data_IF_155176096087
#
_entry.id   IF_155176096087
#
_cell.length_a   1.000
_cell.length_b   1.000
_cell.length_c   1.000
_cell.angle_alpha   90.00
_cell.angle_beta   90.00
_cell.angle_gamma   90.00
#
_symmetry.space_group_name_H-M   'P 1'
#
loop_
_entity.id
_entity.type
_entity.pdbx_description
1 polymer ?
#
# COMPACT_ATOMS: atom_id res chain seq x y z
N UNK A 1 4.60 -27.77 13.55
CA UNK A 1 4.16 -26.49 12.91
C UNK A 1 4.21 -26.07 11.56
N UNK A 2 5.13 -26.68 11.16
CA UNK A 2 5.43 -26.17 9.71
C UNK A 2 4.52 -26.15 8.56
N UNK A 3 4.27 -27.27 8.60
CA UNK A 3 3.70 -27.71 7.65
C UNK A 3 2.35 -27.05 6.98
N UNK A 4 1.86 -26.25 7.87
CA UNK A 4 0.24 -25.51 7.30
C UNK A 4 0.58 -24.23 6.67
N UNK A 5 1.52 -23.69 6.99
CA UNK A 5 1.96 -22.27 6.26
C UNK A 5 2.58 -23.18 4.96
N UNK A 6 3.22 -23.89 4.69
CA UNK A 6 3.45 -23.92 3.46
C UNK A 6 3.25 -24.31 2.50
N UNK A 7 1.16 -25.08 2.86
CA UNK A 7 0.69 -25.16 2.37
C UNK A 7 -0.05 -24.06 1.66
N UNK A 8 -0.46 -23.19 2.92
CA UNK A 8 -0.71 -22.31 2.27
C UNK A 8 -0.35 -21.11 1.34
N UNK A 9 0.60 -20.79 1.04
CA UNK A 9 1.83 -20.23 0.79
C UNK A 9 1.79 -20.64 -0.62
N UNK A 10 1.84 -21.96 -0.92
CA UNK A 10 2.08 -22.55 -2.38
C UNK A 10 0.91 -22.67 -3.15
N UNK A 11 -0.21 -22.72 -2.26
CA UNK A 11 -1.86 -22.01 -2.41
C UNK A 11 -2.32 -20.56 -3.33
N UNK A 12 -1.27 -19.51 -2.66
CA UNK A 12 -1.39 -18.45 -2.61
C UNK A 12 -0.66 -18.27 -4.46
N UNK A 13 0.75 -19.09 -4.54
CA UNK A 13 1.76 -18.73 -5.74
C UNK A 13 0.73 -19.53 -6.61
N UNK A 14 -0.17 -20.27 -6.72
CA UNK A 14 -0.75 -21.38 -7.62
C UNK A 14 -2.09 -20.31 -8.20
N UNK A 15 -2.92 -19.59 -7.16
CA UNK A 15 -4.00 -19.02 -7.45
C UNK A 15 -3.64 -17.65 -8.34
N UNK A 16 -2.26 -16.95 -8.09
CA UNK A 16 -1.63 -16.00 -8.81
C UNK A 16 -0.87 -16.00 -9.99
N UNK A 17 -0.19 -17.65 -10.46
CA UNK A 17 0.22 -17.94 -11.56
C UNK A 17 -1.30 -18.03 -12.55
N UNK A 18 -1.92 -18.78 -11.85
CA UNK A 18 -3.58 -18.87 -12.51
C UNK A 18 -4.20 -18.06 -12.87
N UNK A 19 -4.15 -16.91 -12.45
CA UNK A 19 -5.03 -15.62 -12.79
C UNK A 19 -4.39 -14.99 -13.25
N UNK A 20 -3.06 -14.71 -13.49
CA UNK A 20 -2.17 -13.79 -14.38
C UNK A 20 -2.27 -14.50 -15.72
N UNK A 21 -2.04 -15.77 -16.04
CA UNK A 21 -1.63 -16.70 -16.82
C UNK A 21 -3.59 -16.73 -17.74
N UNK A 22 -4.68 -16.41 -17.16
CA UNK A 22 -5.71 -16.52 -17.58
C UNK A 22 -6.14 -15.14 -17.81
N UNK A 23 -5.78 -14.21 -17.42
CA UNK A 23 -5.88 -12.76 -18.00
C UNK A 23 -5.23 -12.32 -19.11
N UNK A 24 -3.80 -12.71 -19.04
CA UNK A 24 -3.07 -12.71 -20.58
C UNK A 24 -3.93 -13.34 -21.85
N UNK A 25 -4.34 -14.61 -21.46
CA UNK A 25 -4.96 -15.42 -22.54
C UNK A 25 -6.55 -14.63 -22.79
N UNK A 26 -7.45 -13.72 -21.92
CA UNK A 26 -7.79 -13.16 -21.76
C UNK A 26 -7.82 -11.57 -22.79
N UNK A 27 -6.61 -11.22 -22.52
CA UNK A 27 -6.04 -9.79 -23.44
C UNK A 27 -5.76 -10.62 -24.72
N UNK A 28 -5.39 -11.76 -25.31
CA UNK A 28 -5.25 -12.14 -26.86
C UNK A 28 -6.48 -12.35 -27.03
N UNK A 29 -7.85 -12.81 -26.64
CA UNK A 29 -9.00 -12.77 -27.12
C UNK A 29 -9.91 -11.10 -26.90
N UNK A 30 -9.44 -10.09 -26.68
CA UNK A 30 -9.86 -8.79 -26.11
C UNK A 30 -11.14 -9.09 -25.61
N UNK A 31 -11.45 -9.69 -24.83
CA UNK A 31 -11.99 -10.13 -23.62
C UNK A 31 -11.59 -8.99 -22.06
N UNK A 32 -11.67 -7.77 -22.38
CA UNK A 32 -10.56 -6.64 -21.94
C UNK A 32 -11.13 -6.52 -20.10
N UNK A 33 -12.71 -6.40 -20.18
CA UNK A 33 -12.91 -6.58 -18.97
C UNK A 33 -13.08 -7.92 -17.64
N UNK A 34 -12.93 -8.91 -18.61
CA UNK A 34 -12.10 -9.73 -17.70
C UNK A 34 -11.36 -10.25 -16.99
N UNK A 35 -9.98 -10.03 -18.04
CA UNK A 35 -8.42 -9.57 -17.78
C UNK A 35 -8.49 -8.60 -16.96
N UNK A 36 -8.79 -7.61 -16.96
CA UNK A 36 -8.52 -6.35 -16.18
C UNK A 36 -9.32 -7.18 -14.35
N UNK A 37 -10.37 -7.83 -14.78
CA UNK A 37 -10.66 -8.65 -12.94
C UNK A 37 -9.63 -9.45 -12.52
N UNK A 38 -9.30 -10.49 -13.64
CA UNK A 38 -8.30 -11.19 -13.10
C UNK A 38 -6.99 -11.14 -12.78
N UNK A 39 -6.68 -9.68 -13.63
CA UNK A 39 -5.02 -8.71 -13.34
C UNK A 39 -5.25 -8.19 -11.82
N UNK A 40 -6.43 -7.90 -11.34
CA UNK A 40 -6.87 -7.82 -10.24
C UNK A 40 -6.97 -8.79 -9.06
N UNK A 41 -7.29 -9.83 -9.23
CA UNK A 41 -7.11 -10.80 -8.57
C UNK A 41 -6.20 -11.21 -8.41
N UNK A 42 -5.00 -11.54 -9.64
CA UNK A 42 -3.31 -11.55 -9.02
C UNK A 42 -2.85 -10.67 -8.30
N UNK A 43 -2.94 -9.00 -8.53
CA UNK A 43 -2.22 -8.14 -7.58
C UNK A 43 -2.87 -8.42 -6.50
N UNK A 44 -3.81 -8.27 -5.51
CA UNK A 44 -4.64 -9.35 -4.36
C UNK A 44 -3.95 -10.18 -4.16
N UNK A 45 -3.66 -11.04 -4.76
CA UNK A 45 -2.62 -11.91 -4.13
C UNK A 45 -1.30 -12.28 -4.30
N UNK A 46 -0.50 -11.43 -5.00
CA UNK A 46 0.56 -10.48 -4.89
C UNK A 46 1.37 -10.09 -3.56
N UNK A 47 -0.27 -9.04 -2.91
CA UNK A 47 -0.32 -8.05 -1.77
C UNK A 47 -0.46 -9.07 -0.97
N UNK A 48 -1.05 -10.17 -1.04
CA UNK A 48 -0.95 -11.12 0.22
C UNK A 48 0.31 -12.31 -0.03
N UNK A 49 0.95 -12.12 -0.72
CA UNK A 49 2.65 -12.55 -0.82
C UNK A 49 3.42 -12.06 0.16
N UNK A 50 3.17 -10.67 -0.52
CA UNK A 50 3.88 -9.82 0.34
C UNK A 50 4.09 -9.17 1.46
N UNK A 51 2.68 -9.22 2.31
CA UNK A 51 2.44 -9.18 3.54
C UNK A 51 3.09 -10.13 4.12
N UNK A 52 2.84 -11.29 3.64
CA UNK A 52 3.19 -12.87 4.02
C UNK A 52 4.79 -12.30 4.70
N UNK A 53 5.82 -12.09 3.21
CA UNK A 53 7.33 -12.02 3.30
C UNK A 53 7.92 -10.18 4.30
N UNK A 54 6.81 -9.45 3.96
CA UNK A 54 7.08 -8.73 5.22
C UNK A 54 7.47 -8.79 6.75
N UNK A 55 5.99 -9.40 7.09
CA UNK A 55 5.98 -9.92 8.33
C UNK A 55 7.27 -11.01 8.80
N UNK A 56 7.48 -11.76 8.17
CA UNK A 56 8.53 -13.17 8.02
C UNK A 56 9.89 -11.60 7.97
N UNK A 57 10.33 -10.86 7.47
CA UNK A 57 11.65 -10.20 7.27
C UNK A 57 11.49 -9.35 8.71
N UNK A 58 10.68 -8.53 9.06
CA UNK A 58 10.81 -8.15 10.38
C UNK A 58 10.96 -9.23 11.16
N UNK A 59 10.51 -10.02 11.39
CA UNK A 59 10.85 -11.62 12.58
C UNK A 59 11.77 -11.54 12.39
N UNK A 60 12.56 -11.89 11.41
CA UNK A 60 13.47 -12.49 11.11
C UNK A 60 14.92 -11.67 11.20
N UNK A 61 15.27 -10.12 10.94
CA UNK A 61 15.78 -9.25 10.90
C UNK A 61 17.46 -9.51 11.75
N UNK A 62 18.43 -10.01 11.38
CA UNK A 62 19.14 -10.51 12.51
C UNK A 62 20.27 -9.53 12.45
N UNK A 63 20.53 -8.21 11.77
CA UNK A 63 21.39 -7.56 11.62
C UNK A 63 20.99 -5.90 10.92
N UNK A 64 21.18 -4.83 11.32
CA UNK A 64 21.26 -3.61 10.78
C UNK A 64 21.33 -3.46 9.53
N UNK A 65 21.82 -4.37 8.43
CA UNK A 65 21.95 -4.62 7.28
C UNK A 65 20.50 -4.88 6.72
N UNK A 66 19.72 -5.76 7.23
CA UNK A 66 18.56 -6.17 7.27
C UNK A 66 17.32 -5.29 7.55
N UNK A 67 17.15 -4.60 8.62
CA UNK A 67 16.77 -3.63 8.99
C UNK A 67 16.78 -2.41 7.89
N UNK A 68 17.40 -2.33 7.30
CA UNK A 68 17.72 -1.08 6.21
C UNK A 68 17.23 -1.37 4.69
N UNK A 69 17.51 -3.08 4.55
CA UNK A 69 16.82 -3.55 2.94
C UNK A 69 15.55 -3.75 3.78
N UNK A 70 14.42 -4.16 5.02
CA UNK A 70 13.41 -4.10 4.99
C UNK A 70 12.70 -2.39 5.01
N UNK A 71 13.84 -1.37 5.87
CA UNK A 71 12.91 -0.22 5.44
C UNK A 71 12.96 0.69 4.07
N UNK A 72 14.31 -0.05 2.98
CA UNK A 72 13.91 0.47 1.55
C UNK A 72 12.49 -0.45 1.21
N UNK A 73 12.65 -1.68 1.11
CA UNK A 73 11.68 -2.36 0.08
C UNK A 73 10.33 -1.70 0.48
N UNK A 74 9.76 -1.54 2.37
CA UNK A 74 8.63 -0.60 3.03
C UNK A 74 8.45 0.61 2.53
N UNK A 75 9.58 1.38 2.23
CA UNK A 75 9.85 2.69 1.51
C UNK A 75 9.21 2.97 0.18
N UNK A 76 9.95 2.04 -0.52
CA UNK A 76 9.40 2.10 -2.06
C UNK A 76 7.99 1.53 -1.83
N UNK A 77 7.53 0.62 -1.20
CA UNK A 77 6.19 -0.24 -1.27
C UNK A 77 5.26 1.26 -1.08
N UNK A 78 5.67 2.17 0.24
CA UNK A 78 4.80 3.59 0.62
C UNK A 78 4.89 4.15 -0.54
N UNK A 79 5.65 4.63 -1.28
CA UNK A 79 5.82 5.46 -2.24
C UNK A 79 5.52 4.99 -3.02
N UNK A 80 5.34 3.41 -3.69
CA UNK A 80 4.32 3.09 -5.06
C UNK A 80 2.46 3.60 -4.42
N UNK A 81 2.11 3.16 -3.10
CA UNK A 81 0.87 3.65 -2.63
C UNK A 81 0.83 5.35 -3.11
N UNK A 82 1.40 5.87 -2.47
CA UNK A 82 1.42 7.34 -2.87
C UNK A 82 1.18 7.72 -4.43
N UNK A 83 1.96 7.09 -5.25
CA UNK A 83 1.41 7.71 -6.53
C UNK A 83 0.47 6.98 -6.98
N UNK A 84 0.08 5.50 -6.58
CA UNK A 84 -1.27 5.06 -6.85
C UNK A 84 -2.51 6.52 -6.49
N UNK A 85 -2.38 6.42 -5.59
CA UNK A 85 -3.84 7.54 -4.96
C UNK A 85 -3.31 8.53 -5.47
N UNK A 86 -2.42 9.39 -5.98
CA UNK A 86 -2.15 10.43 -7.17
C UNK A 86 -2.94 10.18 -8.55
N UNK A 87 -2.58 9.00 -8.72
CA UNK A 87 -3.00 8.83 -10.40
C UNK A 87 -4.54 8.58 -10.01
N UNK A 88 -5.12 7.92 -8.83
CA UNK A 88 -6.47 7.58 -8.64
C UNK A 88 -7.31 8.55 -8.55
N UNK A 89 -6.91 9.59 -7.97
CA UNK A 89 -7.54 11.02 -7.86
C UNK A 89 -7.53 12.00 -9.01
N UNK A 90 -6.36 12.04 -9.75
CA UNK A 90 -6.50 12.61 -11.02
C UNK A 90 -7.29 12.05 -11.86
N UNK A 91 -7.30 10.75 -11.98
CA UNK A 91 -8.84 9.88 -12.90
C UNK A 91 -10.01 10.63 -12.42
N UNK A 92 -9.96 10.96 -11.24
CA UNK A 92 -11.42 11.17 -10.63
C UNK A 92 -11.89 12.40 -10.93
N UNK A 93 -10.89 13.25 -11.22
CA UNK A 93 -10.81 14.89 -11.48
C UNK A 93 -11.09 14.90 -12.83
N UNK A 94 -10.48 14.17 -13.89
CA UNK A 94 -10.52 14.00 -15.32
C UNK A 94 -11.19 13.94 -15.67
N UNK A 95 -11.52 12.86 -15.57
CA UNK A 95 -12.67 11.40 -16.85
C UNK A 95 -14.36 12.18 -16.60
N UNK A 96 -14.69 12.36 -16.76
CA UNK A 96 -16.59 12.30 -17.37
C UNK A 96 -16.92 10.99 -17.37
N UNK A 97 -18.15 10.85 -16.17
CA UNK A 97 -18.72 9.25 -17.16
C UNK A 97 -18.44 7.81 -16.15
N UNK A 98 -17.38 7.97 -15.12
CA UNK A 98 -17.57 6.91 -14.68
C UNK A 98 -17.79 7.60 -12.74
N UNK A 99 -18.73 6.81 -12.15
CA UNK A 99 -18.60 7.33 -10.80
C UNK A 99 -17.53 7.88 -10.45
N UNK A 100 -17.48 9.27 -9.49
CA UNK A 100 -16.76 9.59 -8.63
C UNK A 100 -15.66 8.81 -7.50
N UNK A 101 -17.35 8.40 -6.87
CA UNK A 101 -17.23 7.39 -5.82
C UNK A 101 -16.33 6.16 -5.92
N UNK A 102 -16.45 5.80 -7.55
CA UNK A 102 -15.33 4.21 -7.17
C UNK A 102 -14.56 4.78 -7.30
N UNK A 103 -13.96 5.71 -7.78
CA UNK A 103 -12.20 6.38 -7.66
C UNK A 103 -11.89 6.49 -6.43
N UNK A 104 -12.79 7.27 -5.40
CA UNK A 104 -12.69 7.48 -4.10
C UNK A 104 -12.35 6.24 -3.30
N UNK A 105 -13.42 5.32 -4.10
CA UNK A 105 -13.20 4.37 -2.50
C UNK A 105 -11.39 3.06 -3.22
N UNK A 106 -11.36 3.80 -4.05
CA UNK A 106 -9.76 3.17 -4.62
C UNK A 106 -9.11 3.64 -3.63
N UNK A 107 -8.85 5.28 -3.82
CA UNK A 107 -8.02 5.69 -2.81
C UNK A 107 -8.30 5.25 -1.78
N UNK A 108 -9.48 5.51 -0.74
CA UNK A 108 -9.72 4.96 0.71
C UNK A 108 -8.52 3.27 0.91
N UNK A 109 -9.23 2.61 -0.12
CA UNK A 109 -8.10 1.32 0.12
C UNK A 109 -6.69 0.98 0.40
N UNK A 110 -6.41 1.99 -1.03
CA UNK A 110 -4.89 2.48 -0.86
C UNK A 110 -4.28 3.14 0.53
N UNK A 111 -4.84 3.65 1.03
CA UNK A 111 -4.59 4.57 2.18
C UNK A 111 -4.58 3.67 3.48
N UNK A 112 -5.88 2.73 3.84
CA UNK A 112 -6.10 1.69 4.52
C UNK A 112 -4.55 0.70 4.28
N UNK A 113 -4.14 0.48 3.06
CA UNK A 113 -2.48 -0.20 3.09
C UNK A 113 -1.65 0.17 3.46
N UNK A 114 -1.53 1.65 3.15
CA UNK A 114 -0.42 2.56 3.23
C UNK A 114 0.11 2.75 4.62
N UNK A 115 -1.14 2.65 5.62
CA UNK A 115 -1.86 3.06 6.83
C UNK A 115 -0.82 1.73 7.75
N UNK A 116 -0.94 0.75 6.75
CA UNK A 116 -0.53 -0.88 7.56
C UNK A 116 0.78 -1.02 7.30
N UNK A 117 1.30 -0.11 6.11
CA UNK A 117 2.96 -0.04 6.10
C UNK A 117 3.69 0.96 7.04
N UNK A 118 3.11 1.72 7.04
CA UNK A 118 3.27 2.80 8.16
C UNK A 118 3.49 2.71 9.45
N UNK A 119 2.79 1.83 10.02
CA UNK A 119 1.98 0.82 11.36
C UNK A 119 3.25 -0.04 11.46
N UNK A 120 4.04 -0.34 10.55
CA UNK A 120 5.59 -1.27 10.40
C UNK A 120 6.88 -0.74 10.58
N UNK A 121 6.77 0.84 10.22
CA UNK A 121 7.57 1.37 10.18
C UNK A 121 7.80 2.24 11.45
N UNK A 122 7.16 2.79 12.20
CA UNK A 122 6.97 2.74 13.54
C UNK A 122 7.93 2.21 14.51
N UNK A 123 7.79 0.97 14.26
CA UNK A 123 8.48 0.12 15.60
C UNK A 123 10.03 -0.14 15.31
N UNK A 124 10.07 0.14 14.12
CA UNK A 124 11.87 0.14 13.65
C UNK A 124 12.09 1.76 13.39
N UNK A 125 11.62 2.41 13.77
CA UNK A 125 11.87 3.70 13.67
C UNK A 125 12.59 3.91 15.58
N UNK A 126 11.22 3.15 16.18
CA UNK A 126 11.51 3.34 17.69
C UNK A 126 12.78 2.69 18.49
N UNK A 127 12.68 1.89 18.06
CA UNK A 127 13.72 0.28 18.11
C UNK A 127 15.34 0.59 17.45
N UNK A 128 15.55 1.77 16.22
CA UNK A 128 16.83 1.64 15.72
C UNK A 128 17.74 2.79 16.71
N UNK A 129 18.91 2.12 17.14
CA UNK A 129 19.83 3.17 17.42
C UNK A 129 20.44 3.94 16.56
N UNK A 130 20.31 3.52 15.20
CA UNK A 130 21.39 4.15 13.68
C UNK A 130 20.52 5.54 13.50
N UNK A 131 21.42 6.85 13.89
CA UNK A 131 20.59 7.80 13.16
C UNK A 131 19.98 7.87 11.58
N UNK A 132 21.11 7.49 10.70
CA UNK A 132 20.61 7.59 9.36
C UNK A 132 19.54 6.90 8.99
N UNK A 133 18.99 5.50 10.32
CA UNK A 133 18.05 5.07 9.84
C UNK A 133 16.73 5.46 9.85
N UNK A 134 16.76 6.20 11.30
CA UNK A 134 15.87 6.70 12.49
C UNK A 134 15.42 8.65 10.72
N UNK A 135 16.61 8.95 10.63
CA UNK A 135 16.04 10.00 10.02
C UNK A 135 15.61 10.12 8.65
N UNK A 136 16.19 8.76 8.32
CA UNK A 136 15.34 8.55 7.34
C UNK A 136 13.64 7.67 6.95
N UNK A 137 13.87 7.31 7.95
CA UNK A 137 12.36 6.50 8.22
C UNK A 137 11.12 8.22 8.27
N UNK A 138 11.87 8.68 9.76
CA UNK A 138 10.85 10.09 9.52
C UNK A 138 10.54 10.93 8.92
N UNK A 139 11.70 11.16 7.64
CA UNK A 139 11.69 12.20 6.51
C UNK A 139 10.32 11.37 5.44
N UNK A 140 10.30 9.87 5.34
CA UNK A 140 9.30 9.01 4.56
C UNK A 140 8.01 8.94 5.28
N UNK A 141 8.10 9.35 6.78
CA UNK A 141 6.75 9.45 7.43
C UNK A 141 6.49 10.98 7.12
N UNK A 142 7.01 12.18 7.34
CA UNK A 142 6.37 13.23 7.26
C UNK A 142 6.14 13.64 5.89
N UNK A 143 6.60 12.93 4.48
CA UNK A 143 6.31 13.27 3.36
C UNK A 143 4.89 12.53 2.88
N UNK A 144 5.01 11.11 3.89
CA UNK A 144 3.25 10.48 3.55
C UNK A 144 2.23 11.47 4.56
N UNK A 145 2.67 11.50 5.62
CA UNK A 145 1.40 12.49 6.47
C UNK A 145 1.11 13.82 5.55
N UNK A 146 2.03 14.37 4.46
CA UNK A 146 1.91 15.78 4.14
C UNK A 146 1.22 15.06 2.87
N UNK A 147 1.38 14.14 2.27
CA UNK A 147 0.12 13.43 1.15
C UNK A 147 -1.36 12.86 1.22
N UNK A 148 -1.16 12.93 2.40
CA UNK A 148 -2.73 12.74 3.01
C UNK A 148 -3.65 13.77 3.80
N UNK A 149 -2.93 14.78 4.13
CA UNK A 149 -3.14 16.11 4.64
C UNK A 149 -3.69 16.81 3.40
N UNK A 150 -3.10 17.11 2.02
CA UNK A 150 -3.06 17.18 0.80
C UNK A 150 -4.42 16.65 0.09
N UNK A 151 -4.49 15.19 0.72
CA UNK A 151 -5.79 14.70 0.20
C UNK A 151 -7.02 14.99 0.95
N UNK A 152 -6.84 15.04 2.14
CA UNK A 152 -7.73 15.85 2.58
C UNK A 152 -8.56 17.06 2.22
N UNK A 153 -7.59 17.67 1.87
CA UNK A 153 -7.53 19.27 1.70
C UNK A 153 -8.38 19.26 0.48
N UNK A 154 -8.06 18.37 -0.68
CA UNK A 154 -8.47 18.40 -1.85
C UNK A 154 -9.93 17.59 -2.09
N UNK A 155 -10.41 16.76 -1.39
CA UNK A 155 -11.64 16.18 -1.19
C UNK A 155 -12.54 17.08 -0.73
N UNK A 156 -11.93 18.18 0.64
CA UNK A 156 -12.83 18.71 0.97
C UNK A 156 -13.18 19.89 -0.39
N UNK A 157 -12.15 20.32 -1.13
CA UNK A 157 -12.33 21.31 -2.07
C UNK A 157 -13.24 20.82 -3.14
N UNK A 158 -13.41 19.92 -3.32
CA UNK A 158 -14.58 19.14 -4.27
C UNK A 158 -15.82 18.69 -3.95
N UNK A 159 -15.78 19.31 -2.88
CA UNK A 159 -17.29 18.84 -1.91
C UNK A 159 -17.52 17.74 -1.69
N UNK A 160 -16.26 16.57 -1.87
CA UNK A 160 -16.21 14.98 -1.45
C UNK A 160 -15.25 14.57 -0.05
N UNK A 161 -16.29 13.87 0.98
CA UNK A 161 -16.20 13.81 1.60
C UNK A 161 -15.15 12.17 1.76
N UNK A 162 -14.10 12.00 2.49
CA UNK A 162 -13.98 10.23 2.55
C UNK A 162 -13.69 10.34 4.56
N UNK A 163 -14.32 9.31 4.95
CA UNK A 163 -14.33 9.19 6.38
C UNK A 163 -12.58 8.48 6.46
N UNK A 164 -12.82 7.58 5.82
CA UNK A 164 -11.44 6.88 5.87
C UNK A 164 -10.24 7.84 5.88
N UNK A 165 -9.89 8.51 5.16
CA UNK A 165 -9.07 9.86 4.89
C UNK A 165 -8.71 10.56 5.85
N UNK A 166 -10.35 11.14 6.64
CA UNK A 166 -10.05 11.76 8.03
C UNK A 166 -9.07 10.72 8.92
N UNK A 167 -10.15 9.39 8.94
CA UNK A 167 -9.43 8.81 10.38
C UNK A 167 -7.79 8.25 10.11
N UNK A 168 -7.32 8.31 8.91
CA UNK A 168 -5.85 7.86 8.85
C UNK A 168 -4.87 8.57 8.88
N UNK A 169 -5.24 10.42 8.56
CA UNK A 169 -5.07 11.41 9.21
C UNK A 169 -4.90 11.65 10.47
N UNK A 170 -5.84 11.29 11.39
CA UNK A 170 -5.92 11.36 12.93
C UNK A 170 -5.23 10.38 13.44
N UNK A 171 -5.28 9.30 12.67
CA UNK A 171 -4.11 8.10 13.40
C UNK A 171 -2.84 8.62 13.28
N UNK A 172 -2.77 9.34 12.22
CA UNK A 172 -1.47 9.63 12.05
C UNK A 172 -0.81 10.29 13.14
N UNK A 173 -1.79 11.66 13.71
CA UNK A 173 -1.65 12.18 14.41
C UNK A 173 -1.31 12.14 15.68
N UNK A 174 -2.26 11.00 16.25
CA UNK A 174 -2.25 10.23 17.12
C UNK A 174 -1.13 9.15 17.36
N UNK A 175 -0.02 9.04 16.47
CA UNK A 175 0.88 8.11 16.51
C UNK A 175 2.53 9.34 16.29
N UNK A 176 2.03 10.55 16.25
CA UNK A 176 2.97 11.83 16.53
C UNK A 176 3.63 11.45 15.46
N UNK A 177 3.13 11.32 14.26
CA UNK A 177 3.50 11.92 12.98
C UNK A 177 3.28 12.84 12.62
N UNK A 178 4.41 14.30 12.89
CA UNK A 178 3.95 15.69 12.07
C UNK A 178 4.98 15.53 11.34
N UNK A 179 4.31 16.22 10.21
CA UNK A 179 4.72 16.91 9.60
C UNK A 179 5.29 18.63 9.42
N UNK A 180 6.02 18.59 9.69
CA UNK A 180 6.73 20.05 9.92
C UNK A 180 7.10 20.39 8.25
#
# INVERSE_FOLDING_TARGET
MVESESDSTRSLLKRFKRAAKEAEDSLLTEEFQKAMALYYDASQTADEMTERFLTLLVKTSPSNAYRTVLVELLSWRLRYYTAQYDYHLAVAQTLSGLPREEWVARVETILVLSQSLVGKLIPIMRETEEPSLYNRIQSLLNDWVRGIRNLVNNLQSWEMASAQAAQVLEWALDNELEAE
#
